data_IF_029722462674
#
_entry.id   IF_029722462674
#
_cell.length_a   1.000
_cell.length_b   1.000
_cell.length_c   1.000
_cell.angle_alpha   90.00
_cell.angle_beta   90.00
_cell.angle_gamma   90.00
#
_symmetry.space_group_name_H-M   'P 1'
#
loop_
_entity.id
_entity.type
_entity.pdbx_description
1 polymer ?
#
# COMPACT_ATOMS: atom_id res chain seq x y z
N UNK A 1 -52.89 -10.76 35.81
CA UNK A 1 -51.71 -11.26 35.76
C UNK A 1 -51.06 -10.82 36.81
N UNK A 2 -50.66 -11.03 38.29
CA UNK A 2 -50.08 -10.46 39.05
C UNK A 2 -48.65 -10.14 39.03
N UNK A 3 -48.29 -8.62 38.99
CA UNK A 3 -46.79 -8.09 39.00
C UNK A 3 -45.60 -8.48 39.66
N UNK A 4 -46.30 -9.15 40.78
CA UNK A 4 -45.15 -9.91 41.87
C UNK A 4 -44.47 -11.24 41.15
N UNK A 5 -45.26 -11.64 40.57
CA UNK A 5 -44.96 -13.14 39.61
C UNK A 5 -43.79 -12.85 38.61
N UNK A 6 -43.48 -11.87 38.20
CA UNK A 6 -41.99 -11.32 37.48
C UNK A 6 -41.33 -10.47 37.77
N UNK A 7 -41.76 -9.80 38.75
CA UNK A 7 -40.89 -8.21 39.26
C UNK A 7 -40.30 -8.70 40.29
N UNK A 8 -38.69 -8.41 40.31
CA UNK A 8 -38.07 -8.72 41.62
C UNK A 8 -37.64 -7.21 42.09
N UNK A 9 -37.96 -7.02 43.94
CA UNK A 9 -37.63 -6.14 44.50
C UNK A 9 -36.16 -5.68 44.75
N UNK A 10 -34.86 -6.21 43.99
CA UNK A 10 -33.43 -6.16 44.03
C UNK A 10 -33.14 -6.79 42.41
N UNK A 11 -31.87 -5.91 41.80
CA UNK A 11 -31.03 -6.61 40.91
C UNK A 11 -30.46 -8.19 41.31
N UNK A 12 -30.44 -8.43 42.01
CA UNK A 12 -30.09 -9.72 42.88
C UNK A 12 -30.98 -10.81 42.35
N UNK A 13 -32.05 -10.31 43.40
CA UNK A 13 -33.16 -11.09 43.34
C UNK A 13 -34.03 -11.13 41.66
N UNK A 14 -33.65 -10.81 40.74
CA UNK A 14 -34.19 -10.60 39.25
C UNK A 14 -32.76 -11.50 38.57
N UNK A 15 -31.65 -11.11 39.23
CA UNK A 15 -30.69 -12.02 38.60
C UNK A 15 -30.89 -13.13 38.58
N UNK A 16 -31.12 -14.30 39.80
CA UNK A 16 -30.88 -15.43 40.21
C UNK A 16 -32.50 -15.80 39.72
N UNK A 17 -33.43 -15.28 39.73
CA UNK A 17 -34.73 -15.73 39.15
C UNK A 17 -34.84 -16.69 38.13
N UNK A 18 -33.65 -15.85 36.90
CA UNK A 18 -34.13 -15.92 35.51
C UNK A 18 -33.20 -16.14 34.99
N UNK A 19 -31.62 -16.33 35.22
CA UNK A 19 -30.75 -16.97 34.97
C UNK A 19 -29.87 -17.58 36.00
N UNK A 20 -29.02 -18.78 35.59
CA UNK A 20 -28.15 -19.50 36.22
C UNK A 20 -26.57 -19.71 35.48
N UNK A 21 -25.51 -19.89 36.63
CA UNK A 21 -24.29 -20.18 36.19
C UNK A 21 -23.80 -18.90 35.80
N UNK A 22 -23.40 -18.62 34.42
CA UNK A 22 -22.08 -18.04 33.59
C UNK A 22 -23.30 -16.67 33.79
N UNK A 23 -24.49 -16.65 33.23
CA UNK A 23 -25.37 -15.79 32.96
C UNK A 23 -26.12 -14.90 34.11
N UNK A 24 -25.73 -15.46 35.20
CA UNK A 24 -26.38 -14.79 36.79
C UNK A 24 -25.05 -13.89 37.28
N UNK A 25 -23.87 -13.99 36.41
CA UNK A 25 -22.58 -13.14 37.14
C UNK A 25 -22.49 -12.29 35.86
N UNK A 26 -22.90 -12.38 34.58
CA UNK A 26 -23.05 -11.12 33.56
C UNK A 26 -24.17 -10.20 34.10
N UNK A 27 -25.21 -10.88 34.22
CA UNK A 27 -26.80 -9.99 35.12
C UNK A 27 -25.79 -9.21 36.19
N UNK A 28 -25.42 -9.63 36.97
CA UNK A 28 -24.87 -9.15 38.18
C UNK A 28 -24.01 -8.61 38.21
N UNK A 29 -23.69 -7.85 37.07
CA UNK A 29 -22.23 -7.47 36.93
C UNK A 29 -20.59 -7.49 37.14
N UNK A 30 -21.13 -8.70 37.57
CA UNK A 30 -19.43 -9.06 38.30
C UNK A 30 -18.67 -9.82 38.14
N UNK A 31 -18.23 -9.73 36.79
CA UNK A 31 -17.27 -10.18 35.50
C UNK A 31 -16.55 -9.21 35.83
N UNK A 32 -15.17 -9.12 36.02
CA UNK A 32 -13.82 -8.66 36.17
C UNK A 32 -13.65 -8.45 34.40
N UNK A 33 -12.99 -7.14 34.57
CA UNK A 33 -12.47 -6.37 33.10
C UNK A 33 -11.56 -7.16 32.79
N UNK A 34 -11.39 -8.21 32.17
CA UNK A 34 -10.45 -9.09 31.20
C UNK A 34 -10.55 -9.09 29.94
N UNK A 35 -9.55 -9.82 29.59
CA UNK A 35 -9.79 -9.31 28.38
C UNK A 35 -10.21 -10.50 27.07
N UNK A 36 -10.98 -11.48 27.50
CA UNK A 36 -11.55 -12.61 26.66
C UNK A 36 -13.07 -12.81 27.22
N UNK A 37 -13.72 -12.55 27.39
CA UNK A 37 -15.03 -12.54 27.29
C UNK A 37 -16.23 -11.44 26.59
N UNK A 38 -17.48 -11.76 25.57
CA UNK A 38 -17.90 -11.23 24.43
C UNK A 38 -18.73 -10.06 24.91
N UNK A 39 -18.49 -8.85 25.36
CA UNK A 39 -18.91 -7.26 26.01
C UNK A 39 -18.01 -6.66 25.74
N UNK A 40 -16.97 -7.00 25.10
CA UNK A 40 -16.27 -5.88 23.93
C UNK A 40 -17.54 -5.48 23.19
N UNK A 41 -17.26 -3.88 23.39
CA UNK A 41 -17.67 -2.94 22.47
C UNK A 41 -16.86 -2.82 21.05
N UNK A 42 -17.95 -4.19 20.06
CA UNK A 42 -16.93 -3.87 19.43
C UNK A 42 -17.09 -2.84 17.79
N UNK A 43 -16.07 -2.48 17.31
CA UNK A 43 -15.88 -1.64 16.06
C UNK A 43 -16.66 -2.33 14.68
N UNK A 44 -17.51 -1.05 14.58
CA UNK A 44 -18.46 -1.38 13.31
C UNK A 44 -18.24 0.12 12.26
N UNK A 45 -18.35 -0.17 11.33
CA UNK A 45 -18.19 1.16 10.20
C UNK A 45 -19.16 1.88 10.19
N UNK A 46 -18.85 3.58 10.36
CA UNK A 46 -19.54 4.54 10.78
C UNK A 46 -20.39 5.00 9.27
N UNK A 47 -21.19 3.98 8.37
CA UNK A 47 -21.66 4.67 7.21
C UNK A 47 -22.53 5.25 7.34
N UNK A 48 -23.76 5.35 8.43
CA UNK A 48 -24.55 6.06 8.42
C UNK A 48 -24.31 7.88 8.64
N UNK A 49 -22.99 7.60 9.54
CA UNK A 49 -22.51 9.21 9.85
C UNK A 49 -21.67 9.65 9.46
N UNK A 50 -20.22 10.58 9.40
CA UNK A 50 -19.43 10.93 8.75
C UNK A 50 -18.41 10.11 7.53
N UNK A 51 -19.22 8.91 7.98
CA UNK A 51 -18.21 8.00 6.67
C UNK A 51 -16.57 7.91 6.96
N UNK A 52 -16.03 8.54 8.19
CA UNK A 52 -14.53 8.50 8.46
C UNK A 52 -14.32 7.64 9.33
N UNK A 53 -14.60 6.98 9.82
CA UNK A 53 -14.10 5.47 10.62
C UNK A 53 -14.83 4.68 11.62
N UNK A 54 -14.53 4.24 12.39
CA UNK A 54 -15.19 3.11 13.20
C UNK A 54 -15.60 3.79 14.40
N UNK A 55 -16.93 3.23 14.62
CA UNK A 55 -17.61 3.34 16.28
C UNK A 55 -17.55 2.65 16.68
N UNK A 56 -18.17 1.87 18.24
CA UNK A 56 -17.58 0.89 19.27
C UNK A 56 -19.17 1.64 20.48
N UNK A 57 -20.03 2.65 19.54
CA UNK A 57 -20.82 3.46 20.58
C UNK A 57 -22.16 2.51 21.21
N UNK A 58 -22.27 1.35 20.64
CA UNK A 58 -23.38 0.66 20.47
C UNK A 58 -25.20 0.80 20.19
N UNK A 59 -24.71 1.69 18.75
CA UNK A 59 -25.89 2.54 17.96
C UNK A 59 -25.58 1.68 16.23
N UNK A 60 -25.21 0.46 16.66
CA UNK A 60 -24.99 -0.24 15.46
C UNK A 60 -26.40 -0.62 14.48
N UNK A 61 -26.07 -0.44 13.31
CA UNK A 61 -27.52 -0.09 12.74
C UNK A 61 -27.82 -1.97 12.45
N UNK A 62 -28.90 -2.50 12.48
CA UNK A 62 -29.40 -3.84 12.74
C UNK A 62 -28.83 -4.52 11.63
N UNK A 63 -28.63 -4.47 10.50
CA UNK A 63 -28.45 -4.97 9.52
C UNK A 63 -26.64 -5.42 9.83
N UNK A 64 -26.23 -4.54 10.26
CA UNK A 64 -24.63 -5.01 11.12
C UNK A 64 -24.69 -5.83 11.85
N UNK A 65 -25.87 -5.94 12.89
CA UNK A 65 -25.94 -6.89 14.09
C UNK A 65 -26.19 -8.47 13.02
N UNK A 66 -27.18 -8.45 11.93
CA UNK A 66 -27.57 -9.43 11.37
C UNK A 66 -26.58 -10.16 11.06
N UNK A 67 -25.16 -9.65 10.11
CA UNK A 67 -24.05 -10.15 9.53
C UNK A 67 -23.01 -9.25 10.33
N UNK A 68 -22.94 -9.82 11.74
CA UNK A 68 -21.93 -9.16 12.74
C UNK A 68 -20.05 -9.80 12.30
N UNK A 69 -20.36 -10.86 11.95
CA UNK A 69 -18.96 -11.66 10.96
C UNK A 69 -18.33 -10.75 10.51
N UNK A 70 -18.74 -9.79 9.65
CA UNK A 70 -18.69 -9.10 8.70
C UNK A 70 -18.45 -7.96 8.78
N UNK A 71 -19.20 -7.21 9.26
CA UNK A 71 -19.62 -5.44 9.75
C UNK A 71 -18.63 -4.97 11.15
N UNK A 72 -18.18 -6.16 12.19
CA UNK A 72 -17.87 -6.19 13.65
C UNK A 72 -16.98 -6.47 13.56
N UNK A 73 -15.86 -5.71 14.28
CA UNK A 73 -14.14 -6.41 14.49
C UNK A 73 -14.09 -5.88 15.94
N UNK A 74 -13.09 -6.87 16.41
CA UNK A 74 -12.68 -6.96 17.69
C UNK A 74 -11.73 -5.38 18.24
N UNK A 75 -11.11 -4.85 17.20
CA UNK A 75 -10.30 -3.78 17.12
C UNK A 75 -10.86 -2.80 15.99
N UNK A 76 -10.48 -1.60 16.81
CA UNK A 76 -10.82 -0.17 15.98
C UNK A 76 -9.72 -0.49 14.61
N UNK A 77 -8.72 -0.60 14.80
CA UNK A 77 -7.71 -1.10 13.33
C UNK A 77 -8.28 -2.17 12.68
N UNK A 78 -8.56 -3.29 12.76
CA UNK A 78 -9.64 -4.60 12.04
C UNK A 78 -10.56 -3.71 11.41
N UNK A 79 -11.37 -2.62 12.31
CA UNK A 79 -12.43 -2.21 11.39
C UNK A 79 -12.24 -1.20 10.28
N UNK A 80 -11.20 -0.38 10.84
CA UNK A 80 -10.23 0.64 10.05
C UNK A 80 -9.98 -0.40 9.06
N UNK A 81 -8.91 -1.20 9.03
CA UNK A 81 -8.35 -2.01 7.74
C UNK A 81 -9.98 -2.52 6.84
N UNK A 82 -10.54 -3.07 7.42
CA UNK A 82 -11.81 -3.95 6.21
C UNK A 82 -11.98 -2.51 5.48
N UNK A 83 -12.59 -1.40 6.34
CA UNK A 83 -13.78 -0.75 5.79
C UNK A 83 -13.15 0.91 5.06
N UNK A 84 -11.89 1.12 6.13
CA UNK A 84 -11.65 2.78 5.90
C UNK A 84 -9.39 2.46 5.25
N UNK A 85 -9.36 1.21 4.59
CA UNK A 85 -7.98 1.07 4.35
C UNK A 85 -7.48 2.65 3.58
N UNK A 86 -8.43 3.23 3.06
CA UNK A 86 -8.40 4.13 2.22
C UNK A 86 -7.87 5.49 3.37
N UNK A 87 -8.58 5.48 4.62
CA UNK A 87 -8.44 6.47 6.08
C UNK A 87 -7.59 5.99 6.66
N UNK A 88 -7.01 4.89 6.70
CA UNK A 88 -6.52 4.20 8.12
C UNK A 88 -6.30 5.03 9.19
N UNK A 89 -5.01 6.05 8.69
CA UNK A 89 -5.05 6.99 9.90
C UNK A 89 -5.65 7.94 10.60
N UNK A 90 -6.70 7.97 9.80
CA UNK A 90 -7.60 9.28 10.47
C UNK A 90 -8.44 7.84 11.41
N UNK A 91 -9.23 6.99 10.82
CA UNK A 91 -9.71 5.96 11.18
C UNK A 91 -9.57 5.59 12.60
N UNK A 92 -7.86 5.26 12.43
CA UNK A 92 -7.62 4.83 13.87
C UNK A 92 -7.49 5.64 14.79
N UNK A 93 -7.48 6.93 14.86
CA UNK A 93 -6.03 7.76 15.40
C UNK A 93 -4.65 7.75 15.61
N UNK A 94 -4.11 6.56 14.61
CA UNK A 94 -2.59 6.13 15.33
C UNK A 94 -2.12 6.81 13.99
N UNK A 95 -1.13 7.57 13.38
CA UNK A 95 -0.26 7.97 13.05
C UNK A 95 1.17 6.74 13.02
N UNK A 96 1.34 6.17 11.60
CA UNK A 96 2.00 5.55 11.26
C UNK A 96 3.20 5.41 11.63
N UNK A 97 4.14 4.93 12.50
CA UNK A 97 5.12 5.18 12.80
C UNK A 97 6.48 5.14 11.64
N UNK A 98 6.85 5.67 11.23
CA UNK A 98 7.63 5.98 9.98
C UNK A 98 8.99 4.99 10.54
N UNK A 99 9.45 3.74 9.86
CA UNK A 99 10.29 3.12 10.10
C UNK A 99 12.15 4.40 9.51
N UNK A 100 12.44 5.01 10.14
CA UNK A 100 13.76 6.03 9.79
C UNK A 100 14.56 4.94 8.35
N UNK A 101 14.20 5.39 7.26
CA UNK A 101 14.62 5.08 6.60
C UNK A 101 13.74 4.42 5.05
N UNK A 102 12.71 5.26 5.15
CA UNK A 102 11.81 4.14 3.99
C UNK A 102 11.70 5.69 2.92
N UNK A 103 11.81 5.16 1.96
CA UNK A 103 11.62 6.21 0.84
C UNK A 103 9.93 5.79 0.09
N UNK A 104 9.57 7.41 -0.40
CA UNK A 104 8.31 7.35 -1.07
C UNK A 104 8.21 8.82 -2.20
N UNK A 105 7.55 8.14 -3.29
CA UNK A 105 7.44 9.11 -4.52
C UNK A 105 7.16 10.72 -4.39
N UNK A 106 8.18 11.51 -4.52
CA UNK A 106 7.73 12.67 -5.21
C UNK A 106 6.84 12.91 -6.13
N UNK A 107 5.55 13.89 -6.24
CA UNK A 107 4.85 14.04 -7.15
C UNK A 107 4.63 15.51 -7.12
N UNK A 108 5.15 15.94 -6.03
CA UNK A 108 4.71 17.43 -6.24
C UNK A 108 4.78 18.59 -7.54
N UNK A 109 6.47 17.88 -8.40
CA UNK A 109 6.57 18.57 -9.67
C UNK A 109 5.81 18.28 -10.72
N UNK A 110 5.01 16.98 -10.61
CA UNK A 110 4.44 16.68 -11.68
C UNK A 110 4.81 15.97 -12.89
N UNK A 111 6.22 16.35 -12.75
CA UNK A 111 7.55 15.28 -13.90
C UNK A 111 8.45 15.11 -12.71
N UNK A 112 8.70 15.53 -11.50
CA UNK A 112 9.55 14.72 -10.78
C UNK A 112 9.98 13.36 -10.51
N UNK A 113 10.89 12.47 -10.77
CA UNK A 113 11.17 11.29 -10.98
C UNK A 113 12.05 10.57 -9.74
N UNK A 114 11.70 11.42 -8.50
CA UNK A 114 12.36 11.55 -7.12
C UNK A 114 11.53 10.45 -6.04
N UNK A 115 12.87 9.46 -5.55
CA UNK A 115 11.92 9.71 -4.07
C UNK A 115 12.85 9.67 -3.36
N UNK A 116 11.93 10.56 -2.31
CA UNK A 116 12.43 11.49 -0.84
C UNK A 116 12.57 10.56 0.04
N UNK A 117 13.15 10.54 1.22
CA UNK A 117 13.48 10.42 2.36
C UNK A 117 13.86 11.29 4.02
N UNK A 118 12.91 12.50 3.45
CA UNK A 118 13.16 13.42 4.20
C UNK A 118 12.44 13.33 5.81
N UNK A 119 11.44 12.40 6.04
CA UNK A 119 10.84 12.27 6.62
C UNK A 119 9.06 12.49 6.92
N UNK A 120 8.94 14.13 5.57
CA UNK A 120 8.05 14.65 5.32
C UNK A 120 6.82 14.48 4.54
N UNK A 121 6.87 12.60 4.55
CA UNK A 121 5.58 11.58 3.80
C UNK A 121 4.55 12.50 4.20
N UNK A 122 3.62 12.68 2.75
CA UNK A 122 2.67 12.92 2.65
C UNK A 122 1.43 12.72 3.27
N UNK A 123 0.31 12.97 4.38
CA UNK A 123 -0.78 12.28 4.65
C UNK A 123 -0.61 11.18 4.33
N UNK A 124 -1.32 11.45 2.90
CA UNK A 124 -1.91 10.56 1.40
C UNK A 124 -1.12 9.23 1.21
N UNK A 125 -0.08 9.38 1.29
CA UNK A 125 0.73 8.31 1.51
C UNK A 125 0.93 7.73 2.67
N UNK A 126 0.68 7.65 4.02
CA UNK A 126 0.67 7.35 4.83
C UNK A 126 -0.44 6.33 5.17
N UNK A 127 -2.01 6.50 4.22
CA UNK A 127 -2.97 5.64 4.52
C UNK A 127 -2.49 4.43 3.28
N UNK A 128 -1.77 3.90 2.64
CA UNK A 128 -1.53 2.74 2.24
C UNK A 128 0.31 2.91 1.82
N UNK A 129 0.66 2.48 3.17
CA UNK A 129 2.77 2.73 3.48
C UNK A 129 3.16 1.33 2.44
N UNK A 130 2.06 0.44 2.23
CA UNK A 130 2.56 -0.60 1.83
C UNK A 130 2.92 -0.84 0.51
N UNK A 131 1.61 0.24 -0.64
CA UNK A 131 2.48 0.71 -1.72
C UNK A 131 3.13 1.85 -1.80
N UNK A 132 3.34 2.81 -1.29
CA UNK A 132 3.84 4.03 -1.35
C UNK A 132 5.55 4.14 -0.81
N UNK A 133 5.96 3.80 0.71
CA UNK A 133 6.60 3.20 1.22
C UNK A 133 7.44 1.66 0.65
N UNK A 134 9.07 2.43 0.59
CA UNK A 134 9.91 1.35 0.16
C UNK A 134 11.46 1.45 1.55
N UNK A 135 11.49 0.00 1.53
CA UNK A 135 12.94 0.12 2.60
C UNK A 135 14.19 0.70 1.75
N UNK A 136 14.05 0.61 0.61
CA UNK A 136 15.10 1.28 -0.36
C UNK A 136 14.81 1.97 -1.46
N UNK A 137 16.09 2.74 -1.88
CA UNK A 137 15.76 3.83 -2.95
C UNK A 137 15.53 2.88 -4.37
N UNK A 138 16.30 1.82 -4.51
CA UNK A 138 15.45 1.18 -5.70
C UNK A 138 14.46 0.40 -5.70
N UNK A 139 13.74 0.01 -4.49
CA UNK A 139 12.51 -0.55 -4.66
C UNK A 139 11.38 0.44 -4.82
N UNK A 140 11.62 1.92 -4.09
CA UNK A 140 10.60 3.28 -4.82
C UNK A 140 10.91 3.23 -6.08
N UNK A 141 12.13 3.49 -6.90
CA UNK A 141 12.05 3.96 -8.34
C UNK A 141 11.56 2.41 -8.89
N UNK A 142 11.54 1.29 -8.78
CA UNK A 142 11.32 -0.08 -9.72
C UNK A 142 9.61 0.19 -9.64
N UNK A 143 9.32 0.46 -8.84
CA UNK A 143 7.73 0.49 -8.79
C UNK A 143 7.26 1.74 -9.03
N UNK A 144 7.85 3.35 -8.61
CA UNK A 144 6.95 4.25 -9.36
C UNK A 144 7.69 5.02 -10.30
N UNK A 145 8.73 4.27 -10.97
CA UNK A 145 9.48 5.75 -11.90
C UNK A 145 10.52 4.44 -12.39
N UNK A 146 9.88 3.35 -13.17
CA UNK A 146 10.30 2.27 -13.79
C UNK A 146 11.07 2.72 -15.22
N UNK A 147 9.94 3.83 -15.70
CA UNK A 147 10.08 4.24 -17.17
C UNK A 147 11.41 5.23 -16.72
N UNK A 148 11.93 5.54 -16.04
CA UNK A 148 13.03 6.57 -15.80
C UNK A 148 13.76 6.03 -14.64
N UNK A 149 14.35 5.03 -14.36
CA UNK A 149 14.82 4.67 -13.49
C UNK A 149 16.51 5.17 -12.82
N UNK A 150 17.30 5.51 -13.87
CA UNK A 150 18.34 6.27 -14.14
C UNK A 150 18.45 7.42 -13.39
N UNK A 151 17.38 7.99 -13.71
CA UNK A 151 17.71 9.27 -13.29
C UNK A 151 16.96 9.33 -12.09
N UNK A 152 15.89 8.72 -11.69
CA UNK A 152 15.12 8.38 -9.96
C UNK A 152 16.40 7.69 -9.12
N UNK A 153 17.32 7.15 -9.54
CA UNK A 153 18.64 6.50 -8.94
C UNK A 153 19.62 7.31 -8.77
N UNK A 154 19.47 8.68 -9.49
CA UNK A 154 21.05 9.48 -9.50
C UNK A 154 22.05 8.96 -10.46
N UNK A 155 21.76 7.29 -11.67
CA UNK A 155 22.35 6.98 -11.74
C UNK A 155 22.50 7.23 -13.47
N UNK A 156 23.86 7.78 -13.83
CA UNK A 156 24.28 7.30 -15.51
C UNK A 156 23.98 6.81 -16.23
N UNK A 157 23.13 5.94 -16.77
CA UNK A 157 22.39 5.15 -17.81
C UNK A 157 23.87 4.67 -18.54
N UNK A 158 24.07 3.73 -17.67
CA UNK A 158 25.71 2.35 -18.39
C UNK A 158 24.89 1.83 -19.13
N UNK A 159 26.05 1.81 -20.50
CA UNK A 159 25.97 1.02 -21.87
C UNK A 159 26.18 -0.44 -21.96
N UNK A 160 25.53 -1.30 -22.24
CA UNK A 160 25.66 -2.41 -22.26
C UNK A 160 26.89 -3.44 -22.87
N UNK A 161 27.79 -2.27 -23.81
CA UNK A 161 28.83 -2.45 -25.03
C UNK A 161 28.59 -2.96 -26.31
N UNK A 162 27.02 -3.60 -26.37
CA UNK A 162 26.40 -4.02 -27.00
C UNK A 162 26.11 -2.71 -28.73
N UNK A 163 26.04 -3.31 -29.90
CA UNK A 163 25.77 -2.83 -30.46
C UNK A 163 24.00 -2.50 -31.18
N UNK A 164 23.93 -1.17 -31.56
CA UNK A 164 22.80 -0.76 -32.21
C UNK A 164 22.44 0.21 -33.48
N UNK A 165 21.80 -0.19 -34.61
CA UNK A 165 21.64 1.27 -35.72
C UNK A 165 21.59 2.33 -35.20
N UNK A 166 21.95 3.16 -35.64
CA UNK A 166 21.91 4.98 -35.55
C UNK A 166 21.30 5.00 -37.29
N UNK A 167 19.73 5.13 -37.50
CA UNK A 167 19.08 5.49 -38.46
C UNK A 167 19.82 6.43 -38.95
N UNK A 168 19.67 7.86 -38.57
CA UNK A 168 19.94 9.17 -39.07
C UNK A 168 21.61 8.95 -39.59
N UNK A 169 22.55 8.44 -39.34
CA UNK A 169 23.84 8.46 -39.78
C UNK A 169 24.12 7.29 -40.79
N UNK A 170 22.93 6.06 -41.25
CA UNK A 170 22.99 4.56 -41.06
C UNK A 170 24.29 3.84 -41.08
N UNK A 171 24.69 3.85 -39.63
CA UNK A 171 25.63 3.44 -39.42
C UNK A 171 25.12 2.36 -37.54
N UNK A 172 26.34 1.42 -37.78
CA UNK A 172 26.00 0.82 -35.91
C UNK A 172 26.83 0.83 -35.29
N UNK A 173 26.47 1.30 -34.45
CA UNK A 173 27.34 2.08 -33.24
C UNK A 173 27.26 1.59 -31.55
N UNK A 174 28.23 1.31 -30.68
CA UNK A 174 27.81 0.86 -29.61
C UNK A 174 27.39 1.62 -28.56
N UNK A 175 26.46 0.96 -27.70
CA UNK A 175 25.55 1.43 -26.49
C UNK A 175 27.04 1.41 -25.10
N UNK A 176 27.40 2.74 -25.79
CA UNK A 176 28.42 3.05 -24.55
C UNK A 176 28.58 5.19 -24.62
N UNK A 177 28.99 5.17 -23.58
CA UNK A 177 29.49 7.00 -23.71
C UNK A 177 30.64 7.08 -23.92
N UNK A 178 30.79 8.26 -24.51
CA UNK A 178 32.39 8.13 -25.09
C UNK A 178 32.95 8.79 -26.20
N UNK A 179 34.36 8.57 -26.95
CA UNK A 179 34.13 8.89 -28.52
C UNK A 179 33.93 7.61 -29.07
N UNK A 180 34.10 7.75 -30.79
CA UNK A 180 33.94 6.59 -31.77
C UNK A 180 34.39 5.42 -30.95
N UNK A 181 33.86 3.84 -31.28
CA UNK A 181 32.32 4.06 -31.63
C UNK A 181 31.33 4.13 -30.92
N UNK A 182 31.69 4.51 -29.51
CA UNK A 182 30.46 5.17 -28.93
C UNK A 182 29.58 5.89 -29.83
N UNK A 183 28.25 5.29 -29.55
CA UNK A 183 26.40 6.18 -30.00
C UNK A 183 26.12 7.17 -29.44
N UNK A 184 26.18 6.53 -27.83
CA UNK A 184 25.62 7.00 -26.70
C UNK A 184 24.85 5.60 -26.08
N UNK A 185 24.11 5.76 -25.11
CA UNK A 185 23.78 4.83 -24.09
C UNK A 185 21.79 4.33 -25.03
N UNK A 186 22.03 3.43 -25.62
CA UNK A 186 20.57 2.69 -26.57
C UNK A 186 19.60 2.59 -25.52
N UNK A 187 18.38 3.22 -26.15
CA UNK A 187 17.35 3.22 -25.92
C UNK A 187 16.51 1.91 -25.12
N UNK A 188 15.45 1.75 -24.43
CA UNK A 188 15.00 0.76 -24.50
C UNK A 188 14.30 -0.11 -25.18
N UNK A 189 13.87 0.49 -26.26
CA UNK A 189 12.96 0.13 -27.15
C UNK A 189 14.68 -0.56 -28.39
N UNK A 190 15.78 -0.38 -28.28
CA UNK A 190 17.09 -0.24 -29.59
C UNK A 190 17.53 -2.03 -29.79
N UNK A 191 17.60 -2.71 -30.71
CA UNK A 191 17.64 -3.93 -30.72
C UNK A 191 19.25 -3.41 -30.64
N UNK A 192 19.56 -4.18 -29.59
CA UNK A 192 21.12 -4.93 -29.37
C UNK A 192 21.71 -6.50 -29.71
N UNK A 193 22.24 -5.78 -30.66
CA UNK A 193 23.41 -6.97 -31.35
C UNK A 193 24.68 -7.15 -30.72
N UNK A 194 25.29 -8.42 -30.48
CA UNK A 194 26.74 -8.95 -29.71
C UNK A 194 27.65 -8.42 -30.78
N UNK A 195 27.99 -8.11 -32.09
CA UNK A 195 28.68 -7.37 -32.91
C UNK A 195 28.14 -6.27 -33.71
N UNK A 196 28.87 -5.49 -34.10
CA UNK A 196 28.71 -4.50 -34.78
C UNK A 196 28.46 -4.97 -36.15
N UNK A 197 28.97 -5.92 -36.72
CA UNK A 197 28.54 -6.97 -37.95
C UNK A 197 27.33 -7.79 -37.66
N UNK A 198 26.77 -8.29 -36.95
CA UNK A 198 25.34 -8.91 -36.46
C UNK A 198 24.73 -7.35 -36.94
N UNK A 199 24.87 -6.43 -36.34
CA UNK A 199 23.81 -4.77 -36.36
C UNK A 199 24.02 -4.60 -38.12
N UNK A 200 24.75 -4.79 -38.61
CA UNK A 200 24.96 -4.34 -40.14
C UNK A 200 23.66 -5.25 -40.79
N UNK A 201 24.39 -6.13 -40.65
CA UNK A 201 23.71 -7.75 -41.38
C UNK A 201 22.17 -7.53 -41.50
N UNK A 202 21.67 -7.28 -39.97
CA UNK A 202 20.28 -7.08 -39.40
C UNK A 202 19.51 -5.97 -39.71
N UNK A 203 20.39 -4.74 -39.36
CA UNK A 203 19.42 -3.46 -39.63
C UNK A 203 19.86 -2.47 -40.73
N UNK A 204 21.10 -2.90 -41.59
CA UNK A 204 21.66 -2.35 -42.33
C UNK A 204 22.06 -3.04 -43.84
N UNK A 205 21.53 -4.11 -43.63
CA UNK A 205 22.34 -5.05 -45.27
C UNK A 205 22.21 -4.18 -46.64
N UNK A 206 21.67 -3.03 -46.67
CA UNK A 206 21.45 -2.19 -47.65
C UNK A 206 23.12 -1.64 -47.78
N UNK A 207 22.86 -1.05 -46.70
CA UNK A 207 24.17 0.09 -46.70
C UNK A 207 25.68 -0.64 -47.55
N UNK A 208 26.06 0.28 -48.19
CA UNK A 208 27.74 -0.45 -48.43
C UNK A 208 28.89 -0.37 -47.68
N UNK A 209 28.72 0.61 -46.86
CA UNK A 209 29.39 0.87 -45.71
C UNK A 209 29.52 -0.56 -44.82
N UNK A 210 28.45 -1.10 -44.53
CA UNK A 210 27.53 -2.14 -43.68
C UNK A 210 27.98 -3.47 -44.34
N UNK A 211 28.22 -3.72 -45.47
CA UNK A 211 28.48 -4.70 -46.75
C UNK A 211 30.24 -5.22 -46.60
N UNK A 212 30.14 -5.97 -45.02
CA UNK A 212 31.52 -6.96 -45.33
C UNK A 212 31.69 -7.34 -46.00
N UNK A 213 33.05 -7.69 -47.08
CA UNK A 213 33.46 -8.68 -47.82
C UNK A 213 33.79 -9.62 -47.24
#
# INVERSE_FOLDING_TARGET
VNPTEWLSSTMEACCKKYFVGYLYDACMGRYPPDHDDCNVMLYYPDWNGSNKGCLDDGKEPYYMLSNHQYFLSNTREECCKNFYEWNLYSCTGTKPTLTNGDYYPDWSGGSSTQCLNDGEVPDYMLYSQAWYLSTTLEKCCERHFYWDLNECLGTTAVGTDKWYVDYDDEKCVQDCSGAPPCGGVAEPWDQKYTSKEQCCKGQLSWVAKCRFK
#
